data_IF_374822114975
#
_entry.id   IF_374822114975
#
_cell.length_a   1.000
_cell.length_b   1.000
_cell.length_c   1.000
_cell.angle_alpha   90.00
_cell.angle_beta   90.00
_cell.angle_gamma   90.00
#
_symmetry.space_group_name_H-M   'P 1'
#
loop_
_entity.id
_entity.type
_entity.pdbx_description
1 polymer ?
#
# COMPACT_ATOMS: atom_id res chain seq x y z
N UNK A 1 2.71 4.83 -0.45
CA UNK A 1 3.46 3.80 0.24
C UNK A 1 3.84 3.42 1.50
N UNK A 2 4.14 4.52 1.67
CA UNK A 2 4.59 4.90 3.31
C UNK A 2 4.53 5.10 4.22
N UNK A 3 2.53 5.78 4.22
CA UNK A 3 1.56 5.71 4.95
C UNK A 3 0.75 4.73 5.21
N UNK A 4 0.47 3.52 4.33
CA UNK A 4 0.34 2.44 4.13
C UNK A 4 1.05 1.59 5.16
N UNK A 5 2.76 1.44 4.36
CA UNK A 5 3.40 0.86 5.42
C UNK A 5 3.31 0.94 7.37
N UNK A 6 3.41 2.35 7.13
CA UNK A 6 3.76 2.71 8.92
C UNK A 6 2.70 2.60 9.50
N UNK A 7 1.23 2.82 8.64
CA UNK A 7 -0.27 2.90 9.50
C UNK A 7 -0.40 1.32 10.02
N UNK A 8 -0.09 0.37 8.95
CA UNK A 8 -0.49 -1.14 8.98
C UNK A 8 0.95 -1.60 10.34
N UNK A 9 1.95 -1.67 10.14
CA UNK A 9 2.84 -1.82 11.05
C UNK A 9 2.53 -0.99 12.16
N UNK A 10 2.40 0.34 12.80
CA UNK A 10 1.87 0.91 13.92
C UNK A 10 0.79 0.35 14.23
N UNK A 11 -0.32 -0.11 13.85
CA UNK A 11 -1.58 -1.36 14.05
C UNK A 11 -1.11 -2.60 14.27
N UNK A 12 -0.04 -3.18 13.79
CA UNK A 12 0.16 -4.13 14.05
C UNK A 12 0.95 -4.38 15.38
N UNK A 13 1.65 -3.21 15.67
CA UNK A 13 2.61 -3.29 16.86
C UNK A 13 1.52 -2.64 18.16
N UNK A 14 0.40 -2.39 17.87
CA UNK A 14 -0.46 -2.14 18.49
C UNK A 14 -1.34 -2.95 19.54
N UNK A 15 -1.43 -3.91 18.24
CA UNK A 15 -2.00 -5.45 18.71
C UNK A 15 -1.06 -6.77 18.91
N UNK A 16 0.42 -6.46 19.26
CA UNK A 16 1.58 -7.61 19.77
C UNK A 16 1.41 -8.37 20.33
N UNK A 17 0.27 -7.75 21.73
CA UNK A 17 -0.21 -8.91 22.70
C UNK A 17 -1.42 -9.97 22.24
N UNK A 18 -1.57 -10.14 21.16
CA UNK A 18 -2.59 -11.03 20.65
C UNK A 18 -1.42 -12.24 19.68
N UNK A 19 -0.37 -11.50 19.46
CA UNK A 19 0.48 -12.72 18.88
C UNK A 19 1.74 -13.03 19.39
N UNK A 20 2.22 -13.95 19.22
CA UNK A 20 3.88 -14.59 19.83
C UNK A 20 5.00 -13.99 18.64
N UNK A 21 4.49 -14.07 16.94
CA UNK A 21 5.50 -13.77 15.99
C UNK A 21 6.35 -12.74 16.39
N UNK A 22 7.72 -12.68 16.31
CA UNK A 22 8.36 -11.64 16.68
C UNK A 22 8.55 -10.58 15.76
N UNK A 23 7.93 -10.60 14.38
CA UNK A 23 7.84 -9.72 13.56
C UNK A 23 6.56 -8.32 14.06
N UNK A 24 5.42 -9.11 14.75
CA UNK A 24 4.55 -8.42 15.21
C UNK A 24 5.20 -7.33 16.40
N UNK A 25 6.18 -7.72 17.27
CA UNK A 25 6.64 -6.96 17.73
C UNK A 25 7.88 -5.81 17.36
N UNK A 26 8.18 -5.68 16.24
CA UNK A 26 9.27 -4.98 15.50
C UNK A 26 8.32 -3.28 15.32
N UNK A 27 9.49 -2.50 15.80
CA UNK A 27 9.18 -0.98 16.00
C UNK A 27 8.54 -0.92 14.33
N UNK A 28 7.72 0.37 14.26
CA UNK A 28 7.57 0.45 12.78
C UNK A 28 8.59 1.02 11.77
N UNK A 29 9.32 2.43 12.38
CA UNK A 29 10.17 2.55 11.92
C UNK A 29 11.19 1.56 11.21
N UNK A 30 11.69 0.13 11.99
CA UNK A 30 12.55 -1.02 11.55
C UNK A 30 12.08 -1.97 10.72
N UNK A 31 10.22 -1.97 9.85
CA UNK A 31 9.88 -2.30 9.19
C UNK A 31 10.28 -1.51 7.57
N UNK A 32 10.12 0.00 7.83
CA UNK A 32 11.21 0.72 6.51
C UNK A 32 12.51 0.27 5.80
N UNK A 33 13.13 0.00 6.97
CA UNK A 33 14.58 0.39 6.73
C UNK A 33 15.17 -1.10 6.37
N UNK A 34 14.56 -1.93 7.21
CA UNK A 34 15.28 -3.81 6.81
C UNK A 34 14.11 -3.92 5.95
N UNK A 35 14.89 -5.13 4.87
CA UNK A 35 14.47 -5.52 3.28
C UNK A 35 14.52 -4.51 2.27
N UNK A 36 13.94 -5.29 1.10
CA UNK A 36 13.68 -4.36 0.36
C UNK A 36 12.83 -3.29 0.14
N UNK A 37 12.12 -2.75 1.22
CA UNK A 37 10.54 -2.03 1.09
C UNK A 37 11.32 -0.64 0.45
N UNK A 38 12.65 -0.30 1.47
CA UNK A 38 13.16 1.26 0.69
C UNK A 38 13.32 1.12 -0.55
N UNK A 39 13.62 -0.03 -1.51
CA UNK A 39 14.08 -0.04 -2.61
C UNK A 39 13.17 -0.18 -3.23
N UNK A 40 11.85 -0.69 -3.19
CA UNK A 40 10.86 -0.90 -3.85
C UNK A 40 10.09 0.17 -3.72
N UNK A 41 10.13 0.86 -2.69
CA UNK A 41 9.72 2.30 -2.61
C UNK A 41 9.77 2.93 -3.66
N UNK A 42 11.18 3.48 -3.61
CA UNK A 42 12.00 4.38 -4.71
C UNK A 42 12.06 4.07 -6.73
N UNK A 43 12.33 2.37 -6.62
CA UNK A 43 12.65 2.02 -7.83
C UNK A 43 10.94 1.18 -8.29
N UNK A 44 10.64 0.75 -7.76
CA UNK A 44 9.33 0.11 -8.51
C UNK A 44 8.30 0.77 -8.30
N UNK A 45 7.85 0.82 -7.18
CA UNK A 45 6.15 1.47 -6.98
C UNK A 45 5.76 2.72 -7.14
N UNK A 46 7.22 3.77 -7.69
CA UNK A 46 7.06 4.60 -8.80
C UNK A 46 7.27 4.63 -10.25
N UNK A 47 6.82 3.63 -10.44
CA UNK A 47 6.68 3.41 -12.01
C UNK A 47 5.66 4.12 -12.83
N UNK A 48 5.41 4.96 -13.74
CA UNK A 48 4.48 5.66 -13.94
C UNK A 48 3.79 4.98 -15.21
N UNK A 49 3.86 3.92 -15.87
CA UNK A 49 3.05 2.80 -16.68
C UNK A 49 2.42 2.22 -16.29
N UNK A 50 2.86 1.62 -15.06
CA UNK A 50 1.77 0.63 -14.49
C UNK A 50 1.12 1.32 -12.86
N UNK A 51 1.54 2.23 -12.56
CA UNK A 51 0.86 3.15 -11.07
C UNK A 51 -0.40 3.49 -12.07
N UNK A 52 -1.54 4.07 -10.87
CA UNK A 52 -2.62 4.90 -11.08
C UNK A 52 -2.64 5.85 -11.87
N UNK A 53 -2.66 6.62 -13.10
CA UNK A 53 -2.76 7.64 -13.49
C UNK A 53 -3.96 8.54 -12.74
N UNK A 54 -4.33 8.92 -12.03
CA UNK A 54 -5.35 9.75 -11.38
C UNK A 54 -4.69 9.77 -9.90
N UNK A 55 -4.34 11.27 -9.75
CA UNK A 55 -3.88 11.87 -8.30
C UNK A 55 -4.34 11.26 -6.66
N UNK A 56 -5.68 11.00 -7.20
CA UNK A 56 -6.46 10.83 -5.75
C UNK A 56 -6.37 8.77 -5.75
N UNK A 57 -6.11 8.32 -7.19
CA UNK A 57 -5.56 7.14 -7.23
C UNK A 57 -4.47 6.58 -6.96
N UNK A 58 -3.31 7.68 -7.38
CA UNK A 58 -1.83 6.82 -6.81
C UNK A 58 -1.66 6.79 -5.29
N UNK A 59 -2.53 7.72 -4.39
CA UNK A 59 -3.15 7.67 -2.32
C UNK A 59 -3.28 6.97 -2.38
N UNK A 60 -4.53 6.04 -3.04
CA UNK A 60 -5.14 4.73 -2.55
C UNK A 60 -4.26 3.58 -2.63
N UNK A 61 -3.63 3.72 -4.52
CA UNK A 61 -2.74 2.73 -4.66
C UNK A 61 -1.67 2.20 -3.73
N UNK A 62 -0.72 3.35 -3.51
CA UNK A 62 0.17 3.39 -2.28
C UNK A 62 -0.11 3.37 -1.08
N UNK A 63 -1.60 3.19 -0.82
CA UNK A 63 -1.54 2.63 0.64
C UNK A 63 -1.68 1.30 0.24
N UNK A 64 -2.87 1.23 0.01
CA UNK A 64 -2.89 -0.57 -0.06
C UNK A 64 -1.44 -1.08 -0.66
N UNK A 65 -0.72 -1.05 -1.33
CA UNK A 65 0.67 -1.34 -1.58
C UNK A 65 1.55 -1.64 0.11
N UNK A 66 1.05 -0.25 0.48
CA UNK A 66 2.35 -0.36 2.16
C UNK A 66 1.49 -1.28 3.02
N UNK A 67 -0.04 -1.48 2.92
CA UNK A 67 -0.25 -2.10 3.88
C UNK A 67 -0.08 -4.13 3.39
N UNK A 68 -0.32 -3.80 2.30
CA UNK A 68 -0.24 -5.53 1.59
C UNK A 68 1.17 -6.04 2.13
N UNK A 69 2.67 -4.84 1.60
CA UNK A 69 3.57 -5.44 2.40
C UNK A 69 4.09 -5.81 3.90
N UNK A 70 3.46 -5.23 4.60
CA UNK A 70 3.48 -5.52 5.98
C UNK A 70 2.81 -6.59 6.54
N UNK A 71 1.65 -6.67 5.89
CA UNK A 71 1.00 -7.98 6.41
C UNK A 71 1.46 -9.42 5.52
N UNK A 72 1.94 -9.08 4.16
CA UNK A 72 2.30 -10.48 3.76
C UNK A 72 3.78 -10.67 4.81
N UNK A 73 4.66 -10.01 4.74
CA UNK A 73 5.78 -10.18 6.12
C UNK A 73 4.94 -10.65 7.08
N UNK A 74 4.05 -10.36 7.51
CA UNK A 74 3.72 -10.56 9.08
C UNK A 74 3.19 -12.10 8.99
N UNK A 75 2.42 -12.55 8.41
CA UNK A 75 1.68 -13.90 7.74
C UNK A 75 2.40 -14.79 7.41
N UNK A 76 3.43 -14.70 6.92
CA UNK A 76 4.31 -15.65 5.96
C UNK A 76 6.20 -15.46 6.25
N UNK A 77 6.57 -16.46 7.23
CA UNK A 77 8.00 -16.32 7.78
C UNK A 77 8.87 -16.75 6.72
N UNK A 78 8.17 -17.12 5.77
CA UNK A 78 9.27 -18.06 5.03
C UNK A 78 9.67 -16.71 3.56
N UNK A 79 8.79 -15.78 3.39
CA UNK A 79 9.47 -14.79 2.32
C UNK A 79 9.25 -13.21 3.10
N UNK A 80 10.59 -13.24 3.99
CA UNK A 80 11.17 -11.82 4.32
C UNK A 80 10.87 -10.41 3.80
N UNK A 81 10.72 -10.82 2.32
CA UNK A 81 10.46 -9.62 1.49
C UNK A 81 8.63 -9.78 0.59
N UNK A 82 8.01 -9.01 1.02
CA UNK A 82 6.69 -8.99 0.57
C UNK A 82 6.23 -8.05 -0.47
N UNK A 83 7.14 -7.31 -0.53
CA UNK A 83 6.50 -5.72 -1.73
C UNK A 83 6.99 -6.15 -3.27
N UNK A 84 7.51 -7.04 -3.76
CA UNK A 84 7.45 -7.22 -5.03
C UNK A 84 6.21 -7.79 -4.76
N UNK A 85 5.54 -8.83 -4.24
CA UNK A 85 4.22 -9.79 -4.50
C UNK A 85 3.17 -8.08 -4.51
N UNK A 86 3.25 -7.45 -3.38
CA UNK A 86 2.85 -6.53 -3.16
C UNK A 86 2.41 -5.38 -4.27
N UNK A 87 3.90 -5.15 -5.19
CA UNK A 87 3.70 -4.65 -5.74
C UNK A 87 2.65 -4.88 -7.28
N UNK A 88 3.08 -5.95 -7.46
CA UNK A 88 2.14 -6.42 -8.65
C UNK A 88 1.21 -6.57 -8.62
N UNK A 89 0.40 -7.00 -7.06
CA UNK A 89 -0.56 -7.31 -7.10
C UNK A 89 -1.49 -5.50 -7.06
N UNK A 90 -1.09 -4.65 -6.27
CA UNK A 90 -1.14 -3.15 -6.85
C UNK A 90 -1.22 -3.06 -7.83
N UNK A 91 -0.76 -3.16 -9.08
CA UNK A 91 -0.89 -2.99 -10.50
C UNK A 91 -1.99 -3.56 -11.14
N UNK A 92 -2.04 -5.19 -10.81
CA UNK A 92 -3.71 -5.61 -11.34
C UNK A 92 -4.55 -4.58 -11.04
N UNK A 93 -4.89 -4.26 -9.95
CA UNK A 93 -5.97 -3.55 -9.20
C UNK A 93 -5.54 -2.00 -9.45
N UNK A 94 -4.46 -1.18 -10.25
CA UNK A 94 -4.53 0.42 -10.78
C UNK A 94 -5.59 0.65 -11.44
N UNK A 95 -5.77 -0.22 -12.32
CA UNK A 95 -6.72 -0.13 -13.29
C UNK A 95 -8.70 0.72 -12.93
N UNK A 96 -8.79 -0.90 -11.84
CA UNK A 96 -10.11 -0.69 -11.02
C UNK A 96 -10.00 0.47 -10.03
N UNK A 97 -8.91 0.54 -10.12
CA UNK A 97 -9.00 2.11 -8.45
C UNK A 97 -9.31 3.16 -9.22
N UNK A 98 -8.56 3.56 -10.82
CA UNK A 98 -8.47 4.60 -11.63
C UNK A 98 -10.21 4.47 -12.09
N UNK A 99 -10.97 3.37 -12.21
CA UNK A 99 -12.22 3.55 -12.64
C UNK A 99 -13.09 4.39 -11.83
N UNK A 100 -12.95 3.54 -10.71
CA UNK A 100 -13.87 4.34 -9.39
C UNK A 100 -13.14 5.43 -9.34
N UNK A 101 -12.01 5.86 -9.16
CA UNK A 101 -11.80 7.45 -8.79
C UNK A 101 -12.25 7.91 -10.09
N UNK A 102 -12.31 7.99 -11.44
CA UNK A 102 -12.93 8.44 -12.43
C UNK A 102 -14.75 8.97 -12.43
N UNK A 103 -15.44 8.28 -12.10
CA UNK A 103 -16.87 7.96 -12.36
C UNK A 103 -17.27 8.75 -10.93
N UNK A 104 -16.20 8.75 -10.03
CA UNK A 104 -16.75 9.78 -8.91
C UNK A 104 -16.48 11.06 -9.18
N UNK A 105 -15.04 11.15 -9.57
CA UNK A 105 -15.23 12.60 -10.17
C UNK A 105 -16.22 13.13 -11.81
N UNK A 106 -16.48 12.27 -12.33
CA UNK A 106 -17.29 12.76 -13.15
C UNK A 106 -18.69 13.04 -12.71
N UNK A 107 -19.44 12.03 -11.57
CA UNK A 107 -20.67 12.32 -10.74
C UNK A 107 -20.35 13.73 -10.09
N UNK A 108 -19.45 13.99 -9.30
CA UNK A 108 -18.86 15.24 -8.89
C UNK A 108 -18.86 16.50 -9.76
N UNK A 109 -18.56 16.19 -11.56
CA UNK A 109 -18.38 17.37 -12.18
C UNK A 109 -20.10 17.43 -12.50
N UNK A 110 -20.82 16.74 -13.01
CA UNK A 110 -22.31 16.74 -12.95
C UNK A 110 -23.44 17.53 -12.15
N UNK A 111 -22.96 17.27 -10.98
CA UNK A 111 -23.71 17.76 -9.78
C UNK A 111 -23.66 19.23 -9.46
N UNK A 112 -22.19 19.99 -10.14
CA UNK A 112 -21.73 20.90 -10.16
C UNK A 112 -22.30 22.22 -11.26
N UNK A 113 -22.78 21.36 -12.58
CA UNK A 113 -23.36 22.10 -13.32
C UNK A 113 -24.93 22.01 -13.56
N UNK A 114 -25.59 21.40 -12.94
CA UNK A 114 -27.03 20.89 -12.17
C UNK A 114 -27.18 21.92 -11.35
N UNK A 115 -26.25 22.94 -10.68
CA UNK A 115 -26.68 24.05 -9.95
C UNK A 115 -26.43 25.10 -10.32
#
# INVERSE_FOLDING_TARGET
VLMGAVGSSAGLYALRSFSENQVFAMPPHWHLVVGGLAFGLVFMATDPVSAAMTRKGQWVYGVIIGILTTLVRVINPGYPEGIMLAILLGNVFAPSIDYFVLEANIKRRLARSAA
#
